data_IF_141289651361
#
_entry.id   IF_141289651361
#
_cell.length_a   1.000
_cell.length_b   1.000
_cell.length_c   1.000
_cell.angle_alpha   90.00
_cell.angle_beta   90.00
_cell.angle_gamma   90.00
#
_symmetry.space_group_name_H-M   'P 1'
#
loop_
_entity.id
_entity.type
_entity.pdbx_description
1 polymer ?
#
# COMPACT_ATOMS: atom_id res chain seq x y z
N UNK A 1 -4.31 -13.01 -96.98
CA UNK A 1 -5.23 -12.45 -96.22
C UNK A 1 -5.76 -13.50 -94.70
N UNK A 2 -5.89 -12.96 -93.56
CA UNK A 2 -5.86 -13.85 -92.19
C UNK A 2 -7.32 -14.61 -92.34
N UNK A 3 -7.50 -15.15 -91.53
CA UNK A 3 -8.47 -15.82 -90.47
C UNK A 3 -8.13 -16.88 -89.15
N UNK A 4 -8.10 -16.28 -88.38
CA UNK A 4 -7.48 -16.29 -86.92
C UNK A 4 -7.89 -17.75 -86.41
N UNK A 5 -6.85 -18.30 -86.07
CA UNK A 5 -6.51 -19.03 -84.83
C UNK A 5 -7.44 -18.12 -83.53
N UNK A 6 -8.36 -19.73 -83.19
CA UNK A 6 -8.97 -19.18 -81.83
C UNK A 6 -9.08 -20.41 -81.14
N UNK A 7 -7.97 -20.85 -80.51
CA UNK A 7 -8.16 -22.04 -79.63
C UNK A 7 -8.86 -21.98 -78.43
N UNK A 8 -9.71 -23.11 -78.85
CA UNK A 8 -10.89 -23.17 -77.29
C UNK A 8 -9.85 -22.94 -75.55
N UNK A 9 -10.91 -22.04 -74.98
CA UNK A 9 -10.25 -22.21 -73.55
C UNK A 9 -10.52 -23.20 -73.09
N UNK A 10 -8.64 -23.39 -72.01
CA UNK A 10 -8.85 -24.49 -71.46
C UNK A 10 -9.09 -24.19 -70.37
N UNK A 11 -10.99 -25.21 -69.59
CA UNK A 11 -11.46 -24.87 -68.76
C UNK A 11 -10.40 -25.42 -67.70
N UNK A 12 -10.07 -24.23 -66.88
CA UNK A 12 -9.24 -24.29 -65.86
C UNK A 12 -10.79 -24.34 -65.17
N UNK A 13 -10.84 -25.82 -64.29
CA UNK A 13 -11.46 -26.51 -63.59
C UNK A 13 -11.08 -25.84 -62.05
N UNK A 14 -11.33 -24.80 -61.92
CA UNK A 14 -10.73 -23.96 -60.73
C UNK A 14 -12.27 -24.36 -59.51
N UNK A 15 -11.57 -26.17 -59.38
CA UNK A 15 -12.81 -26.61 -58.50
C UNK A 15 -12.22 -25.60 -56.99
N UNK A 16 -13.48 -25.60 -56.62
CA UNK A 16 -13.32 -24.43 -55.55
C UNK A 16 -13.05 -25.38 -54.28
N UNK A 17 -11.50 -25.47 -53.54
CA UNK A 17 -11.19 -25.76 -52.53
C UNK A 17 -12.31 -26.29 -51.43
N UNK A 18 -13.63 -26.90 -51.47
CA UNK A 18 -14.71 -26.84 -50.64
C UNK A 18 -13.73 -27.07 -49.28
N UNK A 19 -13.25 -26.00 -48.41
CA UNK A 19 -12.94 -25.68 -47.10
C UNK A 19 -13.71 -26.50 -46.19
N UNK A 20 -13.81 -28.08 -45.43
CA UNK A 20 -14.18 -28.39 -44.69
C UNK A 20 -14.46 -27.97 -43.20
N UNK A 21 -15.56 -27.16 -43.49
CA UNK A 21 -16.53 -26.35 -42.33
C UNK A 21 -15.78 -24.88 -42.32
N UNK A 22 -16.26 -23.70 -42.74
CA UNK A 22 -17.66 -23.60 -42.72
C UNK A 22 -17.24 -22.16 -41.28
N UNK A 23 -17.82 -20.96 -41.98
CA UNK A 23 -17.39 -19.97 -41.20
C UNK A 23 -18.02 -19.52 -39.77
N UNK A 24 -17.48 -20.56 -38.63
CA UNK A 24 -17.91 -20.93 -37.60
C UNK A 24 -17.81 -20.07 -36.67
N UNK A 25 -16.67 -18.80 -36.51
CA UNK A 25 -15.73 -18.15 -35.28
C UNK A 25 -16.90 -17.40 -34.81
N UNK A 26 -17.96 -16.28 -35.68
CA UNK A 26 -18.82 -16.12 -34.43
C UNK A 26 -19.67 -16.32 -34.35
N UNK A 27 -20.35 -17.66 -34.47
CA UNK A 27 -21.70 -18.44 -34.21
C UNK A 27 -21.26 -18.98 -33.02
N UNK A 28 -19.95 -19.85 -33.02
CA UNK A 28 -19.33 -20.45 -31.28
C UNK A 28 -18.76 -19.56 -30.44
N UNK A 29 -18.14 -17.93 -31.01
CA UNK A 29 -18.18 -17.51 -29.79
C UNK A 29 -19.41 -16.40 -29.44
N UNK A 30 -20.40 -16.51 -29.82
CA UNK A 30 -21.69 -16.04 -29.50
C UNK A 30 -22.06 -17.55 -28.80
N UNK A 31 -22.04 -18.84 -29.05
CA UNK A 31 -22.52 -20.08 -28.00
C UNK A 31 -21.83 -19.92 -26.70
N UNK A 32 -20.53 -19.55 -26.42
CA UNK A 32 -19.18 -19.59 -25.79
C UNK A 32 -19.86 -18.51 -24.73
N UNK A 33 -20.65 -17.21 -25.55
CA UNK A 33 -20.22 -15.83 -24.36
C UNK A 33 -21.69 -16.16 -23.86
N UNK A 34 -23.01 -16.42 -24.85
CA UNK A 34 -24.29 -17.16 -24.52
C UNK A 34 -24.38 -17.66 -23.15
N UNK A 35 -23.58 -19.01 -23.11
CA UNK A 35 -23.18 -20.11 -22.14
C UNK A 35 -22.58 -19.52 -20.82
N UNK A 36 -21.55 -19.01 -21.15
CA UNK A 36 -20.71 -17.95 -19.84
C UNK A 36 -22.42 -16.96 -19.51
N UNK A 37 -23.04 -16.39 -19.65
CA UNK A 37 -24.02 -15.18 -19.31
C UNK A 37 -24.98 -15.99 -19.07
N UNK A 38 -25.66 -17.08 -19.43
CA UNK A 38 -26.45 -17.98 -18.95
C UNK A 38 -26.69 -18.77 -17.68
N UNK A 39 -24.84 -19.08 -17.88
CA UNK A 39 -24.72 -19.77 -16.28
C UNK A 39 -24.07 -19.09 -15.23
N UNK A 40 -23.76 -17.44 -15.53
CA UNK A 40 -23.50 -16.50 -14.11
C UNK A 40 -25.08 -15.83 -13.79
N UNK A 41 -25.33 -16.54 -13.41
CA UNK A 41 -26.66 -15.70 -12.23
C UNK A 41 -26.34 -14.65 -11.78
N UNK A 42 -27.43 -13.71 -11.72
CA UNK A 42 -26.74 -11.96 -11.35
C UNK A 42 -26.99 -12.61 -10.41
N UNK A 43 -26.17 -11.78 -9.38
CA UNK A 43 -26.21 -11.58 -7.68
C UNK A 43 -26.70 -10.25 -7.26
N UNK A 44 -27.05 -9.30 -8.81
CA UNK A 44 -27.64 -7.83 -7.85
C UNK A 44 -28.93 -7.81 -8.06
N UNK A 45 -29.75 -8.18 -7.22
CA UNK A 45 -31.48 -8.66 -7.02
C UNK A 45 -31.61 -6.60 -6.47
N UNK A 46 -31.25 -5.70 -6.64
CA UNK A 46 -31.42 -4.55 -6.05
C UNK A 46 -32.35 -3.66 -7.40
N UNK A 47 -32.14 -4.52 -8.62
CA UNK A 47 -32.88 -3.13 -9.40
C UNK A 47 -33.98 -3.96 -9.49
N UNK A 48 -34.79 -4.96 -9.46
CA UNK A 48 -35.71 -5.43 -9.19
C UNK A 48 -36.68 -4.43 -8.13
N UNK A 49 -38.16 -5.04 -8.80
CA UNK A 49 -39.01 -3.66 -8.12
C UNK A 49 -39.97 -4.84 -7.09
N UNK A 50 -40.58 -4.16 -6.01
CA UNK A 50 -41.46 -5.36 -5.51
C UNK A 50 -43.02 -4.64 -6.05
N UNK A 51 -43.80 -5.80 -5.15
CA UNK A 51 -45.63 -5.29 -6.15
C UNK A 51 -46.00 -4.05 -5.72
N UNK A 52 -45.48 -3.59 -4.48
CA UNK A 52 -45.53 -1.88 -4.51
C UNK A 52 -44.96 -1.48 -5.54
N UNK A 53 -44.35 -1.40 -6.75
CA UNK A 53 -43.46 -0.40 -6.93
C UNK A 53 -41.92 0.13 -6.89
N UNK A 54 -41.82 -0.49 -5.70
CA UNK A 54 -40.59 0.32 -5.13
C UNK A 54 -39.17 -0.20 -5.47
N UNK A 55 -38.07 -0.22 -5.74
CA UNK A 55 -36.96 -0.87 -6.05
C UNK A 55 -36.24 -1.54 -4.63
N UNK A 56 -36.02 -2.61 -4.86
CA UNK A 56 -35.31 -3.56 -3.73
C UNK A 56 -34.27 -2.28 -3.00
N UNK A 57 -33.60 -2.09 -4.00
CA UNK A 57 -32.20 -0.94 -3.33
C UNK A 57 -32.59 -0.35 -2.20
N UNK A 58 -33.97 0.78 -2.38
CA UNK A 58 -34.38 1.66 -1.20
C UNK A 58 -34.66 1.20 -0.37
N UNK A 59 -35.68 -0.13 -0.62
CA UNK A 59 -36.19 -0.71 0.88
C UNK A 59 -34.42 -1.03 1.67
N UNK A 60 -33.54 -1.84 0.91
CA UNK A 60 -32.76 -2.42 1.41
C UNK A 60 -32.04 -1.23 2.49
N UNK A 61 -31.36 0.16 1.89
CA UNK A 61 -30.85 1.04 2.08
C UNK A 61 -31.45 1.70 3.10
N UNK A 62 -32.78 1.99 3.17
CA UNK A 62 -33.61 2.01 4.47
C UNK A 62 -33.40 1.08 5.70
N UNK A 63 -33.21 0.26 5.57
CA UNK A 63 -32.99 -0.88 6.49
C UNK A 63 -31.67 -0.61 6.84
N UNK A 64 -30.97 -0.22 6.05
CA UNK A 64 -29.20 -0.21 6.36
C UNK A 64 -28.75 1.01 7.30
N UNK A 65 -29.74 2.14 6.79
CA UNK A 65 -29.89 3.11 7.91
C UNK A 65 -30.81 3.01 8.92
N UNK A 66 -31.53 2.50 9.10
CA UNK A 66 -32.31 2.07 10.86
C UNK A 66 -31.07 1.41 11.15
N UNK A 67 -30.71 -0.19 10.86
CA UNK A 67 -29.61 -0.42 11.87
C UNK A 67 -28.49 0.06 12.07
N UNK A 68 -27.76 0.88 11.21
CA UNK A 68 -26.84 1.92 11.07
C UNK A 68 -27.11 2.99 12.81
N UNK A 69 -28.40 3.42 12.97
CA UNK A 69 -29.12 4.27 13.80
C UNK A 69 -28.84 3.36 14.96
N UNK A 70 -29.74 2.57 14.82
CA UNK A 70 -30.15 1.36 16.49
C UNK A 70 -28.69 1.11 16.78
N UNK A 71 -27.33 1.02 15.82
CA UNK A 71 -25.77 0.32 16.08
C UNK A 71 -25.27 1.79 17.13
N UNK A 72 -25.84 3.00 16.94
CA UNK A 72 -24.80 3.81 17.48
C UNK A 72 -24.54 4.24 18.93
N UNK A 73 -25.96 2.99 19.67
CA UNK A 73 -25.61 3.29 21.58
C UNK A 73 -24.72 2.56 21.42
N UNK A 74 -24.35 1.24 20.73
CA UNK A 74 -23.58 0.23 20.87
C UNK A 74 -22.10 0.43 20.48
N UNK A 75 -22.01 0.93 19.30
CA UNK A 75 -20.70 2.29 19.17
C UNK A 75 -20.28 2.99 20.33
N UNK A 76 -20.92 3.83 20.44
CA UNK A 76 -21.02 4.71 21.70
C UNK A 76 -20.08 4.49 22.56
N UNK A 77 -20.86 3.03 23.00
CA UNK A 77 -21.08 2.04 24.34
C UNK A 77 -19.15 1.34 23.95
N UNK A 78 -18.80 0.64 22.70
CA UNK A 78 -17.54 0.48 22.70
C UNK A 78 -16.78 1.69 22.44
N UNK A 79 -16.52 2.96 22.04
CA UNK A 79 -15.84 4.03 22.09
C UNK A 79 -15.20 4.65 23.32
N UNK A 80 -16.26 4.47 24.27
CA UNK A 80 -16.21 4.86 26.10
C UNK A 80 -15.64 3.51 26.20
N UNK A 81 -16.16 2.36 25.73
CA UNK A 81 -15.05 1.57 26.61
C UNK A 81 -13.34 1.73 26.25
N UNK A 82 -12.99 1.58 24.71
CA UNK A 82 -11.85 2.01 24.42
C UNK A 82 -11.27 3.06 25.03
N UNK A 83 -11.71 3.73 25.05
CA UNK A 83 -11.33 5.02 25.92
C UNK A 83 -11.13 5.59 27.29
N UNK A 84 -11.86 4.04 28.13
CA UNK A 84 -11.63 3.92 29.39
C UNK A 84 -10.11 3.48 29.60
N UNK A 85 -10.60 2.14 28.62
CA UNK A 85 -9.04 1.28 28.69
C UNK A 85 -7.99 1.68 28.36
N UNK A 86 -7.72 2.98 27.37
CA UNK A 86 -6.39 3.86 26.84
C UNK A 86 -6.15 4.80 28.44
N UNK A 87 -7.30 5.08 29.04
CA UNK A 87 -6.85 5.79 30.12
C UNK A 87 -6.83 5.08 31.54
N UNK A 88 -7.09 3.86 31.28
CA UNK A 88 -6.31 2.80 32.47
C UNK A 88 -4.97 2.50 31.67
N UNK A 89 -4.62 2.21 30.70
CA UNK A 89 -3.48 1.99 30.50
C UNK A 89 -2.55 3.00 30.75
N UNK A 90 -2.78 4.11 30.57
CA UNK A 90 -1.97 5.20 30.57
C UNK A 90 -1.54 5.27 31.89
N UNK A 91 -2.76 5.32 32.86
CA UNK A 91 -2.61 5.77 34.18
C UNK A 91 -1.76 4.90 35.33
N UNK A 92 -1.78 3.60 34.19
CA UNK A 92 -1.11 2.33 35.22
C UNK A 92 0.83 3.14 34.42
N UNK A 93 1.13 3.73 35.27
CA UNK A 93 2.57 4.31 35.51
C UNK A 93 3.25 2.59 34.92
N UNK A 94 4.34 3.31 33.98
CA UNK A 94 5.11 2.20 33.24
C UNK A 94 6.16 1.86 33.94
N UNK A 95 6.05 0.60 34.19
CA UNK A 95 7.16 0.40 35.19
C UNK A 95 8.85 0.53 34.77
N UNK A 96 9.48 1.43 35.21
CA UNK A 96 10.06 1.88 34.64
C UNK A 96 11.50 0.71 35.44
N UNK A 97 11.62 -0.11 35.10
CA UNK A 97 12.59 -1.42 34.90
C UNK A 97 13.97 -0.35 34.64
N UNK A 98 14.51 -0.28 35.76
CA UNK A 98 15.49 0.11 36.25
C UNK A 98 16.80 -0.50 35.82
N UNK A 99 17.02 -0.45 34.42
CA UNK A 99 17.87 -1.38 33.94
C UNK A 99 19.44 -0.70 34.79
N UNK A 100 19.78 -1.56 35.72
CA UNK A 100 20.95 -1.76 36.07
C UNK A 100 22.04 -2.29 35.18
N UNK A 101 23.16 -1.87 34.57
CA UNK A 101 24.16 -1.65 33.79
C UNK A 101 24.98 -2.16 34.33
N UNK A 102 25.12 -3.53 34.95
CA UNK A 102 26.04 -4.46 35.14
C UNK A 102 26.67 -5.16 34.76
N UNK A 103 26.95 -4.58 33.61
CA UNK A 103 27.97 -5.81 32.29
C UNK A 103 29.29 -5.80 32.54
N UNK A 104 30.22 -6.64 33.57
CA UNK A 104 31.25 -6.52 33.71
C UNK A 104 32.48 -6.75 32.55
N UNK A 105 31.78 -7.11 31.69
CA UNK A 105 32.84 -7.93 30.33
C UNK A 105 33.27 -6.09 29.67
N UNK A 106 31.77 -5.78 29.56
CA UNK A 106 32.05 -4.09 29.12
C UNK A 106 32.71 -3.10 29.59
N UNK A 107 32.64 -3.17 30.79
CA UNK A 107 33.77 -2.72 31.39
C UNK A 107 35.20 -3.03 31.77
N UNK A 108 35.63 -4.11 31.55
CA UNK A 108 36.71 -4.30 31.59
C UNK A 108 37.36 -4.16 29.94
N UNK A 109 36.42 -4.56 29.16
CA UNK A 109 36.94 -4.16 27.33
C UNK A 109 37.02 -2.75 27.11
N UNK A 110 36.34 -1.72 27.65
CA UNK A 110 36.50 -0.37 27.68
C UNK A 110 37.84 0.00 28.49
N UNK A 111 37.90 -0.54 29.85
CA UNK A 111 39.21 -0.09 30.21
C UNK A 111 40.40 -0.75 29.62
N UNK A 112 40.58 -1.88 29.10
CA UNK A 112 41.39 -2.29 28.34
C UNK A 112 41.88 -1.74 26.41
N UNK A 113 40.70 -1.01 26.26
CA UNK A 113 40.76 -0.09 25.35
C UNK A 113 41.51 1.51 25.60
N UNK A 114 40.89 1.74 26.88
CA UNK A 114 41.67 3.03 27.17
C UNK A 114 43.16 2.95 27.75
N UNK A 115 43.48 1.68 28.02
CA UNK A 115 44.92 1.44 28.16
C UNK A 115 45.73 1.07 26.84
N UNK A 116 45.16 0.50 25.69
CA UNK A 116 45.89 0.65 24.69
C UNK A 116 46.03 2.37 23.80
N UNK A 117 44.81 2.68 23.99
CA UNK A 117 44.83 4.41 23.73
C UNK A 117 46.12 5.26 24.41
N UNK A 118 46.01 4.96 25.92
CA UNK A 118 47.36 5.94 26.41
C UNK A 118 48.37 4.92 26.49
N UNK A 119 48.41 4.19 25.90
CA UNK A 119 49.65 3.32 25.48
C UNK A 119 50.35 3.98 24.49
N UNK A 120 49.37 3.81 23.34
CA UNK A 120 49.94 4.29 21.96
C UNK A 120 50.24 5.97 21.34
N UNK A 121 49.81 6.38 22.30
CA UNK A 121 49.68 8.02 22.96
C UNK A 121 51.00 8.40 23.42
N UNK A 122 51.22 7.24 24.68
CA UNK A 122 52.69 7.36 25.15
C UNK A 122 53.41 6.85 24.19
N UNK A 123 53.67 5.66 23.24
CA UNK A 123 54.45 5.39 22.37
C UNK A 123 54.67 5.98 21.50
N UNK A 124 53.89 7.02 20.78
CA UNK A 124 53.35 7.98 19.59
C UNK A 124 54.76 9.63 19.96
N UNK A 125 54.38 9.81 21.18
CA UNK A 125 55.09 10.87 22.46
C UNK A 125 56.33 10.65 22.20
N UNK A 126 56.51 9.54 22.32
CA UNK A 126 58.44 9.23 23.17
C UNK A 126 59.45 8.74 21.60
N UNK A 127 58.36 7.90 20.53
CA UNK A 127 59.25 7.71 19.21
C UNK A 127 59.08 8.86 18.74
N UNK A 128 58.49 10.29 18.76
CA UNK A 128 58.35 11.29 17.73
C UNK A 128 59.04 12.47 18.75
N UNK A 129 60.08 12.42 18.88
CA UNK A 129 60.57 13.98 19.41
C UNK A 129 60.19 14.56 17.46
N UNK A 130 58.87 15.32 17.83
CA UNK A 130 58.51 16.34 16.11
C UNK A 130 58.69 17.41 16.51
N UNK A 131 59.18 18.01 15.63
CA UNK A 131 59.82 19.54 15.68
C UNK A 131 58.14 20.13 15.04
N UNK A 132 58.05 21.07 16.12
CA UNK A 132 56.83 22.24 15.57
C UNK A 132 57.15 22.80 14.42
N UNK A 133 56.04 22.33 13.42
CA UNK A 133 55.63 23.15 12.19
C UNK A 133 54.46 23.14 12.19
N UNK A 134 53.94 24.45 11.84
CA UNK A 134 52.34 24.48 10.69
C UNK A 134 52.02 24.19 9.39
N UNK A 135 50.88 24.63 9.24
CA UNK A 135 51.04 24.20 7.93
C UNK A 135 50.27 23.48 7.25
N UNK A 136 49.22 22.86 6.52
CA UNK A 136 48.80 23.99 5.66
C UNK A 136 47.02 23.47 5.18
N UNK A 137 46.65 24.59 4.90
CA UNK A 137 45.24 24.61 4.27
C UNK A 137 44.49 24.00 3.08
N UNK A 138 43.77 23.48 2.68
CA UNK A 138 43.04 23.42 1.65
C UNK A 138 43.44 22.06 0.77
N UNK A 139 42.62 21.22 0.37
CA UNK A 139 41.24 21.39 -0.59
C UNK A 139 40.67 19.77 -1.24
N UNK A 140 39.84 19.56 -1.39
CA UNK A 140 38.59 19.82 -1.36
C UNK A 140 37.23 18.71 -1.41
N UNK A 141 36.16 18.93 -1.49
CA UNK A 141 35.10 18.45 -1.95
C UNK A 141 33.60 18.37 -1.36
N UNK A 142 32.80 19.53 -1.36
CA UNK A 142 31.83 19.88 -2.24
C UNK A 142 29.98 19.27 -1.71
N UNK A 143 29.87 19.44 -1.48
CA UNK A 143 28.07 19.22 -1.19
C UNK A 143 27.67 18.46 -0.02
N UNK A 144 26.63 18.73 1.13
CA UNK A 144 25.03 19.58 1.16
C UNK A 144 24.84 19.62 1.62
N UNK A 145 23.99 20.52 1.86
CA UNK A 145 23.27 20.93 2.65
C UNK A 145 21.87 19.89 2.55
N UNK A 146 21.27 19.63 3.53
CA UNK A 146 20.27 18.69 3.84
C UNK A 146 19.63 19.54 5.30
N UNK A 147 19.08 20.61 5.71
CA UNK A 147 18.21 20.75 6.72
C UNK A 147 17.31 19.95 6.78
N UNK A 148 17.51 19.27 8.11
CA UNK A 148 16.21 18.24 8.87
C UNK A 148 14.44 18.87 8.87
N UNK A 149 13.83 18.76 8.27
CA UNK A 149 12.52 19.43 8.03
C UNK A 149 12.12 19.37 9.63
N UNK A 150 11.94 20.16 10.51
CA UNK A 150 10.77 20.29 11.70
C UNK A 150 9.47 19.52 11.51
N UNK A 151 9.18 18.51 12.00
CA UNK A 151 8.11 18.05 11.80
C UNK A 151 7.26 18.23 13.01
N UNK A 152 5.74 19.16 12.22
CA UNK A 152 4.91 19.73 12.95
C UNK A 152 4.47 18.66 13.93
N UNK A 153 4.29 18.67 15.11
CA UNK A 153 3.46 17.93 16.03
C UNK A 153 1.79 18.91 16.01
N UNK A 154 0.96 18.86 16.27
CA UNK A 154 -0.03 19.06 16.71
C UNK A 154 -0.75 19.68 16.07
N UNK A 155 -1.97 18.70 14.69
CA UNK A 155 -3.42 19.49 14.58
C UNK A 155 -4.16 17.96 15.21
N UNK A 156 -4.71 18.45 16.26
CA UNK A 156 -5.69 17.79 17.29
C UNK A 156 -7.35 18.27 16.47
N UNK A 157 -7.43 17.78 15.12
CA UNK A 157 -9.15 18.64 14.95
C UNK A 157 -10.14 17.47 15.83
N UNK A 158 -10.55 18.06 17.03
CA UNK A 158 -11.79 18.00 17.77
C UNK A 158 -12.82 19.16 17.53
N UNK A 159 -12.97 18.90 16.37
CA UNK A 159 -14.18 19.33 16.04
C UNK A 159 -15.22 19.05 16.58
N UNK A 160 -15.52 19.32 18.43
CA UNK A 160 -17.27 19.04 19.01
C UNK A 160 -17.98 20.23 18.96
N UNK A 161 -18.61 20.12 18.13
CA UNK A 161 -20.14 21.20 17.35
C UNK A 161 -20.78 20.93 18.23
N UNK A 162 -21.68 20.96 19.18
CA UNK A 162 -22.68 20.69 20.38
C UNK A 162 -23.54 22.15 20.22
N UNK A 163 -24.85 22.69 20.02
CA UNK A 163 -25.96 23.15 20.02
C UNK A 163 -26.11 24.67 19.86
N UNK A 164 -27.23 24.96 18.36
CA UNK A 164 -27.80 26.05 19.01
C UNK A 164 -29.51 25.83 18.55
N UNK A 165 -29.97 25.19 19.18
CA UNK A 165 -31.53 25.67 18.90
C UNK A 165 -31.96 26.14 17.95
N UNK A 166 -32.98 25.75 16.92
CA UNK A 166 -34.70 25.86 16.87
C UNK A 166 -35.29 25.06 16.33
#
# INVERSE_FOLDING_TARGET
>A
MPLLQTTPPVLDEHEPLRLRGGKGGFGSMLRAQGGRMASQKTTNFESCRDLSGRRLKTVNDAKKIADFKESEPERKRKEKELLKAKIEKGLKEPETKKIRFDDQEFVETHEKVLDEVKDTVKKALQKKSIPLLASKASSSSTASAKGKKKRVWGESDSEDSDDSSQ
#
